data_IF_810393564227
#
_entry.id   IF_810393564227
#
_cell.length_a   1.000
_cell.length_b   1.000
_cell.length_c   1.000
_cell.angle_alpha   90.00
_cell.angle_beta   90.00
_cell.angle_gamma   90.00
#
_symmetry.space_group_name_H-M   'P 1'
#
loop_
_entity.id
_entity.type
_entity.pdbx_description
1 polymer ?
#
# COMPACT_ATOMS: atom_id res chain seq x y z
N UNK A 1 -19.41 -6.27 19.80
CA UNK A 1 -19.91 -5.76 18.38
C UNK A 1 -18.93 -5.19 18.13
N UNK A 2 -18.28 -5.21 16.50
CA UNK A 2 -17.31 -4.94 16.07
C UNK A 2 -17.18 -3.19 16.19
N UNK A 3 -15.48 -2.85 17.08
CA UNK A 3 -14.66 -2.31 16.90
C UNK A 3 -13.82 -2.33 15.49
N UNK A 4 -14.37 -2.50 14.32
CA UNK A 4 -13.80 -2.63 13.58
C UNK A 4 -13.36 -0.95 13.15
N UNK A 5 -11.62 -1.04 12.82
CA UNK A 5 -11.19 0.42 12.58
C UNK A 5 -12.08 1.12 11.47
N UNK A 6 -12.37 2.27 11.88
CA UNK A 6 -13.70 2.43 10.94
C UNK A 6 -12.48 3.53 10.45
N UNK A 7 -12.14 3.27 8.58
CA UNK A 7 -11.23 3.93 8.20
C UNK A 7 -12.06 4.95 7.81
N UNK A 8 -13.20 5.40 7.97
CA UNK A 8 -14.31 6.67 7.01
C UNK A 8 -13.80 7.15 8.32
N UNK A 9 -14.10 7.21 9.56
CA UNK A 9 -13.50 8.50 10.76
C UNK A 9 -12.85 8.63 10.62
N UNK A 10 -11.24 7.93 10.58
CA UNK A 10 -10.02 8.74 10.39
C UNK A 10 -9.79 9.20 9.11
N UNK A 11 -9.98 9.10 7.93
CA UNK A 11 -9.81 9.29 6.44
C UNK A 11 -11.46 9.75 6.03
N UNK A 12 -11.52 10.42 6.10
CA UNK A 12 -13.16 11.33 5.13
C UNK A 12 -12.71 10.27 3.85
N UNK A 13 -13.92 9.96 3.36
CA UNK A 13 -14.32 9.63 1.99
C UNK A 13 -13.37 10.63 0.88
N UNK A 14 -13.71 12.16 1.26
CA UNK A 14 -13.66 12.96 0.37
C UNK A 14 -12.21 13.30 -0.06
N UNK A 15 -11.11 12.87 0.91
CA UNK A 15 -9.97 13.21 0.97
C UNK A 15 -9.04 11.85 0.40
N UNK A 16 -9.88 10.89 0.03
CA UNK A 16 -9.35 9.92 -0.75
C UNK A 16 -9.51 9.02 -1.65
N UNK A 17 -8.37 8.65 -2.70
CA UNK A 17 -8.60 8.33 -4.00
C UNK A 17 -8.16 6.81 -3.90
N UNK A 18 -9.19 5.90 -3.86
CA UNK A 18 -8.46 4.45 -4.06
C UNK A 18 -8.08 4.06 -4.65
N UNK A 19 -6.81 3.02 -5.37
CA UNK A 19 -6.86 2.51 -6.59
C UNK A 19 -6.50 3.79 -7.49
N UNK A 20 -5.23 5.06 -7.32
CA UNK A 20 -4.68 6.31 -7.74
C UNK A 20 -3.89 5.62 -8.81
N UNK A 21 -4.57 5.65 -10.12
CA UNK A 21 -4.13 5.39 -11.26
C UNK A 21 -3.14 5.91 -12.03
N UNK A 22 -1.97 5.22 -12.25
CA UNK A 22 -0.48 6.10 -12.66
C UNK A 22 -0.23 4.73 -14.02
N UNK A 23 0.74 6.32 -14.55
CA UNK A 23 1.51 5.59 -15.85
C UNK A 23 2.57 5.14 -15.61
N UNK A 24 3.15 4.52 -15.39
CA UNK A 24 4.35 3.89 -14.30
C UNK A 24 5.58 3.83 -15.41
N UNK A 25 5.87 3.70 -16.80
CA UNK A 25 6.84 3.27 -18.03
C UNK A 25 5.82 3.46 -19.10
N UNK A 26 5.51 4.59 -20.11
CA UNK A 26 4.81 4.90 -21.35
C UNK A 26 5.59 3.89 -21.69
N UNK A 27 6.44 3.72 -22.16
CA UNK A 27 7.02 2.98 -23.45
C UNK A 27 7.62 1.33 -23.33
N UNK A 28 6.90 0.75 -21.99
CA UNK A 28 6.48 -0.66 -22.00
C UNK A 28 5.39 -0.77 -23.00
N UNK A 29 4.91 -2.28 -22.94
CA UNK A 29 3.56 -2.55 -23.70
C UNK A 29 2.96 -2.49 -22.75
N UNK A 30 1.09 -2.42 -22.10
CA UNK A 30 -0.16 -2.72 -21.86
C UNK A 30 0.48 -4.18 -21.36
N UNK A 31 0.10 -4.70 -19.59
CA UNK A 31 0.24 -5.35 -19.35
C UNK A 31 1.91 -6.14 -18.95
N UNK A 32 2.86 -5.41 -19.34
CA UNK A 32 4.50 -5.43 -18.84
C UNK A 32 4.93 -4.38 -18.00
N UNK A 33 3.97 -3.83 -17.32
CA UNK A 33 4.08 -2.99 -15.92
C UNK A 33 4.32 -1.44 -16.54
N UNK A 34 3.76 -1.02 -17.48
CA UNK A 34 3.30 0.07 -18.25
C UNK A 34 2.26 0.63 -17.22
N UNK A 35 1.43 0.34 -16.64
CA UNK A 35 0.39 1.03 -15.30
C UNK A 35 0.57 0.23 -14.11
N UNK A 36 0.16 1.57 -13.22
CA UNK A 36 0.45 0.57 -11.98
C UNK A 36 -0.80 1.79 -10.76
N UNK A 37 -1.34 1.27 -9.93
CA UNK A 37 -1.72 1.68 -8.95
C UNK A 37 -1.47 2.04 -7.82
N UNK A 38 -1.71 2.70 -7.17
CA UNK A 38 -1.53 3.02 -5.64
C UNK A 38 -2.63 2.81 -4.50
N UNK A 39 -2.68 2.01 -3.95
CA UNK A 39 -3.95 1.58 -2.89
C UNK A 39 -5.12 2.68 -2.78
N UNK A 40 -4.36 3.64 -1.51
CA UNK A 40 -4.90 4.88 -1.16
C UNK A 40 -4.09 6.09 -1.38
N UNK A 41 -4.63 6.77 -2.08
CA UNK A 41 -3.92 8.23 -2.12
C UNK A 41 -5.05 8.97 -1.24
N UNK A 42 -3.98 9.85 -0.25
CA UNK A 42 -4.94 11.26 0.37
C UNK A 42 -4.65 12.41 -0.40
N UNK A 43 -5.50 13.05 -0.28
CA UNK A 43 -5.56 14.22 -0.83
C UNK A 43 -5.63 15.29 0.32
N UNK A 44 -4.72 16.71 0.31
CA UNK A 44 -4.70 17.79 0.97
C UNK A 44 -5.97 18.25 1.15
N UNK A 45 -6.48 17.70 2.91
CA UNK A 45 -7.55 17.98 3.03
C UNK A 45 -7.49 18.42 4.92
N UNK A 46 -6.48 17.17 5.95
CA UNK A 46 -7.11 17.70 7.18
C UNK A 46 -5.25 17.89 7.48
N UNK A 47 -4.24 18.06 6.57
CA UNK A 47 -2.86 18.39 6.94
C UNK A 47 -2.25 19.38 5.79
N UNK A 48 -0.80 19.47 5.79
CA UNK A 48 0.11 20.18 4.75
C UNK A 48 0.43 19.15 3.68
N UNK A 49 0.17 17.80 3.52
CA UNK A 49 0.89 16.84 3.00
C UNK A 49 -0.09 16.21 2.07
N UNK A 50 0.44 15.36 1.16
CA UNK A 50 0.05 14.39 0.35
C UNK A 50 0.75 13.11 0.65
N UNK A 51 -0.34 12.39 0.78
CA UNK A 51 0.32 10.60 1.30
C UNK A 51 -0.37 9.50 0.08
N UNK A 52 0.67 8.83 0.53
CA UNK A 52 0.29 7.82 -0.54
C UNK A 52 0.29 6.17 0.49
N UNK A 53 -0.61 5.47 0.43
CA UNK A 53 -0.31 5.12 1.08
C UNK A 53 -0.11 3.23 0.25
N UNK A 54 0.74 2.33 1.08
CA UNK A 54 0.55 0.33 0.10
C UNK A 54 -0.08 -0.13 1.39
N UNK A 55 -0.95 -0.82 1.24
CA UNK A 55 -1.68 -1.20 1.76
C UNK A 55 -1.31 -3.38 1.50
N UNK A 56 -0.85 -3.99 2.47
CA UNK A 56 -0.36 -4.76 2.77
C UNK A 56 -0.58 -6.49 3.70
N UNK A 57 -1.25 -7.25 3.32
CA UNK A 57 -2.41 -8.36 4.23
C UNK A 57 -1.18 -9.45 4.58
N UNK A 58 -1.29 -10.26 5.53
CA UNK A 58 -0.20 -11.36 5.73
C UNK A 58 -0.97 -12.15 6.49
N UNK A 59 -1.87 -12.74 6.17
CA UNK A 59 -3.02 -14.10 6.29
C UNK A 59 -2.60 -15.05 7.58
N UNK A 60 -3.07 -15.44 8.52
CA UNK A 60 -2.56 -16.29 9.66
C UNK A 60 -2.51 -17.94 9.18
N UNK A 61 -3.00 -17.80 7.54
CA UNK A 61 -2.97 -19.57 7.24
C UNK A 61 -1.91 -19.47 6.51
N UNK A 62 -1.55 -18.48 5.82
CA UNK A 62 -0.43 -18.40 5.09
C UNK A 62 1.26 -19.04 5.77
N UNK A 63 1.33 -18.14 7.01
CA UNK A 63 2.07 -18.21 8.54
C UNK A 63 2.21 -19.86 8.92
N UNK A 64 0.85 -20.54 9.46
CA UNK A 64 0.52 -21.64 9.83
C UNK A 64 0.75 -23.12 8.98
N UNK A 65 0.47 -22.77 7.85
CA UNK A 65 1.04 -23.68 6.69
C UNK A 65 2.15 -24.03 6.62
N UNK A 66 3.29 -23.34 6.96
CA UNK A 66 4.58 -24.03 6.79
C UNK A 66 4.76 -25.13 8.13
N UNK A 67 4.07 -25.44 8.94
CA UNK A 67 4.32 -25.99 10.53
C UNK A 67 3.32 -27.50 10.03
N UNK A 68 3.03 -27.26 8.65
CA UNK A 68 2.35 -28.50 8.41
C UNK A 68 1.71 -29.77 9.54
N UNK A 69 0.94 -28.96 10.58
CA UNK A 69 -0.59 -29.01 11.41
C UNK A 69 -1.56 -28.61 10.74
N UNK A 70 -2.45 -29.62 11.18
CA UNK A 70 -4.16 -29.57 11.11
C UNK A 70 -3.92 -28.35 11.80
N UNK A 71 -5.14 -27.18 11.31
CA UNK A 71 -5.30 -25.62 12.32
C UNK A 71 -6.86 -25.47 12.09
N UNK A 72 -7.66 -25.07 13.13
CA UNK A 72 -8.55 -24.67 12.99
C UNK A 72 -8.76 -23.15 13.78
N UNK A 73 -9.47 -22.63 14.01
CA UNK A 73 -10.29 -21.76 14.31
C UNK A 73 -9.40 -20.97 15.65
N UNK A 74 -9.43 -21.94 16.69
CA UNK A 74 -8.70 -21.23 18.04
C UNK A 74 -7.43 -21.99 17.44
N UNK A 75 -6.45 -22.03 16.41
CA UNK A 75 -5.25 -22.46 16.53
C UNK A 75 -4.60 -21.06 16.03
N UNK A 76 -5.44 -20.68 14.72
CA UNK A 76 -5.93 -19.09 14.41
C UNK A 76 -5.54 -18.15 15.43
N UNK A 77 -7.07 -18.50 16.07
CA UNK A 77 -6.86 -16.88 17.29
C UNK A 77 -5.48 -17.15 18.03
N UNK A 78 -5.09 -18.86 18.57
CA UNK A 78 -3.72 -18.26 19.49
C UNK A 78 -2.41 -17.70 18.72
N UNK A 79 -2.55 -18.16 17.50
CA UNK A 79 -1.11 -17.29 16.65
C UNK A 79 -1.45 -16.48 16.45
N UNK A 80 -2.64 -15.05 16.60
CA UNK A 80 -3.02 -14.08 16.07
C UNK A 80 -2.51 -13.39 17.65
N UNK A 81 -2.62 -14.17 18.88
CA UNK A 81 -2.27 -12.90 19.91
C UNK A 81 -0.87 -13.21 20.34
N UNK A 82 -0.28 -14.30 19.56
CA UNK A 82 1.05 -14.77 19.55
C UNK A 82 2.19 -13.96 19.34
N UNK A 83 1.80 -13.13 17.66
CA UNK A 83 1.96 -12.59 16.47
C UNK A 83 1.61 -10.79 17.04
N UNK A 84 0.83 -10.99 18.15
CA UNK A 84 0.39 -9.31 18.71
C UNK A 84 1.41 -8.87 19.75
N UNK A 85 2.16 -9.89 20.31
CA UNK A 85 3.49 -9.33 21.51
C UNK A 85 4.49 -9.59 21.14
N UNK A 86 4.58 -9.86 19.45
CA UNK A 86 6.25 -10.70 19.07
C UNK A 86 6.90 -9.69 18.96
N UNK A 87 8.28 -9.40 18.78
CA UNK A 87 8.88 -7.98 18.38
C UNK A 87 9.33 -8.06 17.16
N UNK A 88 9.36 -6.67 16.63
CA UNK A 88 9.17 -6.36 14.70
C UNK A 88 10.09 -7.35 14.68
N UNK A 89 11.70 -7.32 14.83
CA UNK A 89 12.92 -8.06 14.45
C UNK A 89 11.97 -9.68 13.95
N UNK A 90 12.00 -10.43 15.16
CA UNK A 90 11.37 -11.69 15.07
C UNK A 90 10.29 -12.43 14.35
N UNK A 91 9.25 -11.48 14.28
CA UNK A 91 7.95 -11.24 13.51
C UNK A 91 8.61 -11.17 12.09
N UNK A 92 9.66 -10.18 11.55
CA UNK A 92 9.81 -9.72 10.00
C UNK A 92 10.71 -10.92 9.55
N UNK A 93 11.24 -12.08 10.48
CA UNK A 93 11.86 -12.96 10.12
C UNK A 93 10.86 -14.43 9.79
N UNK A 94 9.70 -13.94 10.41
CA UNK A 94 8.66 -15.12 10.09
C UNK A 94 8.56 -15.82 8.61
N UNK A 95 8.53 -16.88 8.67
CA UNK A 95 8.15 -17.41 6.96
C UNK A 95 6.68 -17.60 6.59
N UNK A 96 6.64 -16.76 5.49
CA UNK A 96 5.13 -16.42 5.14
C UNK A 96 4.83 -17.88 3.70
N UNK A 97 4.04 -18.15 3.18
CA UNK A 97 3.73 -19.18 2.18
C UNK A 97 2.25 -18.29 1.43
N UNK A 98 2.34 -18.46 0.26
CA UNK A 98 0.88 -17.87 -0.52
C UNK A 98 0.91 -18.31 -1.65
N UNK A 99 -0.16 -18.79 -2.19
CA UNK A 99 -0.81 -19.35 -3.71
C UNK A 99 -0.62 -17.91 -4.81
N UNK A 100 0.83 -18.62 -5.81
CA UNK A 100 0.88 -17.12 -7.06
C UNK A 100 -0.24 -18.11 -8.05
N UNK A 101 -0.98 -17.18 -8.30
CA UNK A 101 -1.95 -17.08 -9.24
C UNK A 101 -1.40 -17.40 -10.76
N UNK A 102 -0.52 -16.30 -11.04
CA UNK A 102 0.97 -16.34 -12.07
C UNK A 102 1.12 -17.46 -12.23
N UNK A 103 2.40 -18.29 -11.08
CA UNK A 103 2.81 -19.22 -11.55
C UNK A 103 2.24 -20.45 -10.92
N UNK A 104 1.39 -20.44 -10.83
CA UNK A 104 0.24 -21.74 -10.35
C UNK A 104 0.93 -22.42 -9.01
N UNK A 105 1.65 -21.92 -8.22
CA UNK A 105 2.12 -22.50 -7.12
C UNK A 105 2.29 -21.63 -5.49
N UNK A 106 2.72 -22.48 -5.09
CA UNK A 106 2.48 -22.03 -3.46
C UNK A 106 4.24 -21.53 -3.73
N UNK A 107 4.26 -20.14 -3.06
CA UNK A 107 5.63 -19.55 -2.87
C UNK A 107 5.94 -19.12 -1.71
N UNK A 108 7.04 -19.67 -1.10
CA UNK A 108 7.75 -19.28 0.33
C UNK A 108 8.53 -18.23 0.39
N UNK A 109 8.22 -17.23 1.13
CA UNK A 109 9.04 -15.99 1.53
C UNK A 109 8.86 -15.36 3.08
N UNK A 110 9.11 -14.41 3.34
CA UNK A 110 9.05 -14.00 4.92
C UNK A 110 8.27 -12.66 4.99
N UNK A 111 7.86 -12.15 5.93
CA UNK A 111 6.60 -11.30 5.97
C UNK A 111 7.68 -9.70 5.89
N UNK A 112 8.97 -9.75 6.33
CA UNK A 112 9.70 -8.73 6.07
C UNK A 112 10.00 -8.44 4.63
N UNK A 113 10.30 -9.61 3.95
CA UNK A 113 10.35 -9.68 2.50
C UNK A 113 9.33 -8.77 2.14
N UNK A 114 7.71 -9.19 2.33
CA UNK A 114 7.01 -8.68 1.71
C UNK A 114 6.72 -7.20 2.25
N UNK A 115 7.13 -6.99 3.23
CA UNK A 115 7.20 -5.35 3.57
C UNK A 115 8.32 -4.60 2.80
N UNK A 116 9.42 -5.03 2.49
CA UNK A 116 10.30 -4.52 1.80
C UNK A 116 9.85 -4.78 0.43
N UNK A 117 9.19 -5.50 -0.43
CA UNK A 117 8.60 -5.16 -1.59
C UNK A 117 7.72 -4.12 -1.80
N UNK A 118 6.91 -4.24 -0.68
CA UNK A 118 6.00 -3.04 -0.70
C UNK A 118 6.36 -1.91 -0.23
N UNK A 119 7.54 -1.64 0.26
CA UNK A 119 8.38 -0.15 0.28
C UNK A 119 9.11 -0.10 -1.21
N UNK A 120 9.67 -0.51 -1.62
CA UNK A 120 10.13 -0.17 -3.25
C UNK A 120 9.00 -0.49 -4.24
N UNK A 121 7.94 -0.87 -3.93
CA UNK A 121 6.70 -0.65 -4.72
C UNK A 121 6.14 0.85 -4.74
N UNK A 122 5.89 0.91 -3.54
CA UNK A 122 5.46 2.38 -2.59
C UNK A 122 6.52 3.49 -3.60
N UNK A 123 7.64 3.53 -3.42
CA UNK A 123 9.09 4.31 -3.65
C UNK A 123 9.10 4.51 -5.26
N UNK A 124 8.66 3.71 -6.09
CA UNK A 124 8.58 3.85 -7.44
C UNK A 124 6.99 4.49 -7.90
N UNK A 125 5.93 3.94 -7.01
CA UNK A 125 4.88 5.05 -7.27
C UNK A 125 4.67 6.89 -6.81
N UNK A 126 5.75 6.68 -5.84
CA UNK A 126 5.60 8.12 -5.01
C UNK A 126 7.19 8.83 -6.39
N UNK A 127 7.60 7.91 -6.89
CA UNK A 127 8.70 8.88 -7.85
C UNK A 127 7.89 9.07 -8.78
N UNK A 128 6.73 8.24 -9.58
CA UNK A 128 5.99 8.31 -10.80
C UNK A 128 4.81 9.43 -10.46
N UNK A 129 4.44 9.66 -9.41
CA UNK A 129 3.83 10.65 -9.12
C UNK A 129 3.82 11.79 -8.92
N UNK A 130 5.40 12.33 -8.42
CA UNK A 130 6.25 13.73 -8.16
C UNK A 130 6.41 13.96 -9.86
N UNK A 131 6.36 12.89 -11.24
CA UNK A 131 6.62 13.71 -12.32
C UNK A 131 5.50 14.21 -12.86
N UNK A 132 3.98 14.52 -11.75
CA UNK A 132 3.01 14.98 -12.07
C UNK A 132 1.84 14.40 -13.21
N UNK A 133 1.45 14.89 -14.13
CA UNK A 133 0.40 14.58 -14.79
C UNK A 133 0.72 14.04 -15.60
N UNK A 134 0.62 12.92 -16.83
CA UNK A 134 0.95 12.08 -17.33
C UNK A 134 -0.01 12.67 -18.69
N UNK A 135 0.87 13.04 -19.85
CA UNK A 135 0.19 13.77 -21.17
C UNK A 135 -0.68 12.60 -21.89
N UNK A 136 0.11 11.45 -21.58
CA UNK A 136 -1.06 10.38 -22.24
C UNK A 136 0.01 9.35 -21.85
N UNK A 137 -0.27 8.11 -22.68
CA UNK A 137 0.12 6.73 -22.05
C UNK A 137 1.22 6.65 -22.50
N UNK A 138 2.68 7.32 -23.20
CA UNK A 138 4.08 7.59 -23.26
C UNK A 138 4.46 8.45 -22.34
N UNK A 139 4.17 9.06 -21.46
CA UNK A 139 4.28 10.37 -20.25
C UNK A 139 4.34 9.00 -19.04
N UNK A 140 5.61 9.18 -18.28
CA UNK A 140 4.86 8.41 -17.08
C UNK A 140 4.67 9.55 -15.73
N UNK A 141 3.78 9.40 -14.97
CA UNK A 141 2.99 10.14 -13.98
C UNK A 141 1.75 9.92 -13.42
N UNK A 142 0.95 10.73 -13.38
CA UNK A 142 -0.72 10.64 -12.78
C UNK A 142 -1.19 10.56 -13.53
N UNK A 143 -2.45 9.11 -14.02
CA UNK A 143 -3.11 9.33 -15.50
C UNK A 143 -4.67 8.97 -14.52
N UNK A 144 -5.10 10.12 -13.75
CA UNK A 144 -6.51 10.05 -12.66
C UNK A 144 -6.97 11.45 -12.99
N UNK A 145 -8.10 11.23 -13.21
CA UNK A 145 -9.28 12.50 -13.39
C UNK A 145 -9.52 13.11 -12.22
N UNK A 146 -9.32 12.32 -10.90
CA UNK A 146 -9.90 12.50 -9.56
C UNK A 146 -8.93 13.73 -9.19
N UNK A 147 -7.33 13.65 -9.57
CA UNK A 147 -6.38 14.45 -9.68
C UNK A 147 -6.31 15.39 -10.16
N UNK A 148 -6.96 16.80 -9.96
CA UNK A 148 -6.31 18.30 -10.74
C UNK A 148 -4.55 18.47 -10.46
N UNK A 149 -3.80 18.67 -11.22
CA UNK A 149 -2.69 18.87 -11.48
C UNK A 149 -1.96 20.51 -11.97
N UNK A 150 -2.40 21.84 -11.05
CA UNK A 150 -1.94 23.06 -11.38
C UNK A 150 -0.54 23.36 -10.84
N UNK A 151 0.13 23.92 -11.52
CA UNK A 151 1.19 24.09 -11.49
C UNK A 151 2.02 25.80 -10.69
N UNK A 152 1.70 25.26 -9.43
CA UNK A 152 1.65 26.68 -8.37
C UNK A 152 2.79 26.39 -7.55
N UNK A 153 2.83 25.48 -6.43
CA UNK A 153 3.96 25.59 -5.82
C UNK A 153 4.15 23.96 -4.66
N UNK A 154 5.49 24.02 -4.37
CA UNK A 154 5.69 22.68 -3.72
C UNK A 154 5.19 22.08 -2.88
N UNK A 155 4.30 20.64 -2.79
CA UNK A 155 4.01 20.64 -1.63
C UNK A 155 4.49 19.10 -1.30
N UNK A 156 4.78 18.09 0.00
CA UNK A 156 5.13 17.34 0.19
C UNK A 156 4.37 16.03 0.18
N UNK A 157 4.88 15.33 -0.48
CA UNK A 157 4.69 13.88 -0.67
C UNK A 157 5.29 12.69 -0.07
N UNK A 158 4.31 12.58 0.96
CA UNK A 158 5.03 11.64 1.97
C UNK A 158 4.07 10.09 1.62
N UNK A 159 4.93 8.90 2.14
CA UNK A 159 4.14 7.63 1.96
C UNK A 159 4.35 6.86 2.91
N UNK A 160 3.90 5.36 3.35
CA UNK A 160 3.64 4.83 4.49
C UNK A 160 3.35 3.24 3.54
N UNK A 161 3.78 2.02 4.19
CA UNK A 161 3.27 1.14 3.84
C UNK A 161 2.88 0.46 5.46
N UNK A 162 1.60 0.26 5.36
CA UNK A 162 0.52 -0.10 6.59
C UNK A 162 1.08 -2.02 5.89
N UNK A 163 0.93 -2.70 6.84
CA UNK A 163 1.57 -3.96 6.92
C UNK A 163 0.64 -4.35 8.02
N UNK A 164 -0.72 -5.46 7.43
CA UNK A 164 -1.67 -6.05 8.57
C UNK A 164 -1.27 -7.29 8.40
N UNK A 165 -1.07 -7.86 9.74
CA UNK A 165 -0.36 -9.25 9.88
C UNK A 165 -1.68 -10.22 10.82
N UNK A 166 -1.89 -10.75 10.67
CA UNK A 166 -3.57 -11.56 11.30
C UNK A 166 -4.84 -10.30 11.24
N UNK A 167 -5.21 -10.61 12.64
CA UNK A 167 -6.44 -9.44 12.53
C UNK A 167 -5.95 -8.14 13.99
N UNK A 168 -4.72 -8.40 15.11
CA UNK A 168 -4.04 -8.18 15.98
C UNK A 168 -3.03 -7.10 15.37
N UNK A 169 -2.54 -7.10 14.74
CA UNK A 169 -0.91 -6.58 14.51
C UNK A 169 -0.81 -5.81 13.21
N UNK A 170 -0.56 -4.85 13.54
CA UNK A 170 -0.40 -3.26 12.32
C UNK A 170 1.35 -3.32 12.47
N UNK A 171 2.48 -3.04 11.37
CA UNK A 171 3.29 -2.43 10.97
C UNK A 171 3.37 -1.56 10.47
N UNK A 172 3.85 0.08 10.28
CA UNK A 172 4.28 0.46 9.38
C UNK A 172 5.76 1.26 9.36
N UNK A 173 6.20 1.49 7.86
CA UNK A 173 6.89 1.86 7.85
C UNK A 173 7.13 3.27 6.70
N UNK A 174 7.73 4.42 6.67
CA UNK A 174 7.66 5.24 5.83
C UNK A 174 8.63 4.86 4.79
N UNK A 175 8.61 5.60 3.75
CA UNK A 175 9.43 5.93 2.78
C UNK A 175 10.01 7.77 3.13
N UNK A 176 11.09 7.24 1.25
CA UNK A 176 11.43 8.39 1.08
C UNK A 176 10.50 9.55 0.58
N UNK A 177 10.56 10.85 1.78
CA UNK A 177 9.67 11.80 1.22
C UNK A 177 9.91 12.40 -0.19
N UNK A 178 9.00 12.65 -1.06
CA UNK A 178 9.56 14.02 -2.37
C UNK A 178 8.72 15.29 -2.18
N UNK A 179 9.80 16.36 -2.95
CA UNK A 179 8.65 17.40 -3.04
C UNK A 179 7.90 16.66 -4.62
N UNK A 180 6.86 17.65 -4.25
CA UNK A 180 5.80 17.56 -5.18
C UNK A 180 4.84 18.99 -5.75
N UNK A 181 5.53 19.32 -6.71
CA UNK A 181 4.24 20.31 -6.65
C UNK A 181 2.65 20.01 -6.81
N UNK A 182 1.44 21.13 -6.65
CA UNK A 182 0.27 20.58 -6.85
C UNK A 182 -0.37 20.86 -5.98
N UNK A 183 -1.57 21.33 -6.06
CA UNK A 183 -3.06 21.19 -5.00
C UNK A 183 -4.02 22.20 -5.62
N UNK A 184 -5.17 21.86 -5.84
CA UNK A 184 -6.54 21.88 -5.16
C UNK A 184 -7.23 20.96 -5.66
N UNK A 185 -8.32 20.32 -4.99
CA UNK A 185 -9.73 19.64 -5.14
C UNK A 185 -10.32 20.56 -4.69
N UNK A 186 -11.34 21.47 -5.29
CA UNK A 186 -12.38 22.32 -4.66
C UNK A 186 -13.40 21.43 -3.70
N UNK A 187 -13.69 21.79 -2.42
CA UNK A 187 -14.63 20.76 -1.45
C UNK A 187 -15.83 20.64 -1.94
N UNK A 188 -16.52 21.53 -3.13
CA UNK A 188 -17.62 21.74 -3.47
C UNK A 188 -18.12 20.76 -4.49
N UNK A 189 -18.15 20.05 -4.80
CA UNK A 189 -18.40 18.76 -5.83
C UNK A 189 -18.23 17.26 -5.11
#
# INVERSE_FOLDING_TARGET
>A
MSDFFDFDQCLPLRYRIPELSLVMDGKKSKGSGRFGYSDIFVLKGIGDDYISLKLKYISLVGLIRIQKVEFGANELENLDKILEKENEEDLLKRPYTYWSKELKKTNKTTIGEILNNGISQLESYINTISKGKAINYSSSGVFDERVKINKSEPNKLKGFVLLVIGFRRILWKPVKERSWYFAKSNPNN
#
